data_IF_856467582822
#
_entry.id   IF_856467582822
#
_cell.length_a   1.000
_cell.length_b   1.000
_cell.length_c   1.000
_cell.angle_alpha   90.00
_cell.angle_beta   90.00
_cell.angle_gamma   90.00
#
_symmetry.space_group_name_H-M   'P 1'
#
loop_
_entity.id
_entity.type
_entity.pdbx_description
1 polymer ?
#
# COMPACT_ATOMS: atom_id res chain seq x y z
N UNK A 1 6.93 -25.30 -11.75
CA UNK A 1 7.91 -24.73 -10.83
C UNK A 1 7.21 -25.75 -9.23
N UNK A 2 7.74 -26.64 -8.71
CA UNK A 2 7.22 -26.95 -7.57
C UNK A 2 7.64 -25.76 -6.44
N UNK A 3 6.71 -25.54 -5.52
CA UNK A 3 7.45 -24.96 -4.22
C UNK A 3 8.51 -25.61 -3.57
N UNK A 4 9.53 -25.27 -2.93
CA UNK A 4 10.68 -26.01 -2.39
C UNK A 4 9.86 -26.36 -1.12
N UNK A 5 9.72 -27.91 -0.40
CA UNK A 5 8.93 -27.94 0.23
C UNK A 5 9.56 -27.48 2.25
N UNK A 6 11.19 -27.32 1.80
CA UNK A 6 11.65 -26.93 3.13
C UNK A 6 11.04 -25.70 3.24
N UNK A 7 10.69 -24.81 2.34
CA UNK A 7 10.36 -23.13 2.80
C UNK A 7 9.19 -23.28 3.52
N UNK A 8 8.43 -24.38 3.24
CA UNK A 8 6.89 -24.58 3.09
C UNK A 8 6.70 -25.17 5.06
N UNK A 9 7.58 -26.44 5.19
CA UNK A 9 7.88 -26.67 6.46
C UNK A 9 8.16 -26.00 7.41
N UNK A 10 9.41 -24.97 7.33
CA UNK A 10 9.61 -23.85 7.92
C UNK A 10 8.39 -23.16 8.44
N UNK A 11 7.80 -22.23 7.41
CA UNK A 11 6.22 -21.65 7.94
C UNK A 11 5.58 -22.48 8.36
N UNK A 12 5.14 -23.72 8.44
CA UNK A 12 4.76 -25.02 9.53
C UNK A 12 5.35 -24.71 11.05
N UNK A 13 6.58 -25.13 11.02
CA UNK A 13 7.33 -25.28 11.97
C UNK A 13 6.96 -23.56 13.07
N UNK A 14 7.45 -22.22 12.15
CA UNK A 14 6.96 -21.10 12.48
C UNK A 14 5.43 -20.92 13.23
N UNK A 15 4.60 -21.01 12.69
CA UNK A 15 3.42 -21.01 13.22
C UNK A 15 2.92 -21.92 14.02
N UNK A 16 3.41 -23.08 14.21
CA UNK A 16 3.13 -23.75 15.74
C UNK A 16 4.17 -23.23 16.88
N UNK A 17 5.24 -22.85 16.55
CA UNK A 17 6.01 -21.88 17.94
C UNK A 17 5.22 -20.53 18.56
N UNK A 18 4.52 -19.70 16.88
CA UNK A 18 3.85 -18.63 17.22
C UNK A 18 2.41 -18.65 18.36
N UNK A 19 2.12 -19.90 18.04
CA UNK A 19 0.86 -20.62 18.67
C UNK A 19 1.27 -21.08 19.87
N UNK A 20 2.02 -21.67 20.44
CA UNK A 20 2.35 -22.06 21.44
C UNK A 20 2.87 -20.94 22.70
N UNK A 21 3.57 -19.62 21.73
CA UNK A 21 4.31 -18.59 22.39
C UNK A 21 2.80 -17.68 22.61
N UNK A 22 1.63 -17.67 21.84
CA UNK A 22 0.59 -17.07 22.44
C UNK A 22 -0.11 -17.53 23.57
N UNK A 23 -0.36 -19.47 23.59
CA UNK A 23 -0.51 -19.89 24.34
C UNK A 23 -0.04 -19.73 25.87
N UNK A 24 1.39 -19.39 25.64
CA UNK A 24 1.99 -19.18 26.66
C UNK A 24 1.53 -18.15 27.76
N UNK A 25 0.81 -17.07 27.20
CA UNK A 25 0.46 -16.01 28.08
C UNK A 25 1.72 -14.97 27.52
N UNK A 26 1.89 -14.50 26.79
CA UNK A 26 3.26 -13.37 26.36
C UNK A 26 2.95 -11.90 27.19
N UNK A 27 4.02 -10.80 27.15
CA UNK A 27 3.64 -9.91 27.79
C UNK A 27 2.46 -9.08 26.65
N UNK A 28 2.05 -7.96 27.11
CA UNK A 28 1.17 -7.30 25.94
C UNK A 28 1.62 -6.76 24.82
N UNK A 29 2.87 -6.14 24.78
CA UNK A 29 3.87 -5.74 23.75
C UNK A 29 4.03 -6.89 22.54
N UNK A 30 4.51 -7.51 23.13
CA UNK A 30 4.46 -9.61 22.51
C UNK A 30 3.38 -10.35 22.05
N UNK A 31 2.23 -10.13 23.03
CA UNK A 31 0.91 -10.49 22.18
C UNK A 31 0.94 -9.66 20.79
N UNK A 32 0.83 -8.32 20.85
CA UNK A 32 0.30 -7.79 19.85
C UNK A 32 1.30 -7.77 18.51
N UNK A 33 2.52 -8.23 18.44
CA UNK A 33 3.62 -8.79 18.00
C UNK A 33 3.14 -10.10 17.58
N UNK A 34 2.99 -11.05 18.10
CA UNK A 34 2.77 -12.66 17.92
C UNK A 34 1.50 -13.00 17.19
N UNK A 35 0.18 -11.75 17.59
CA UNK A 35 -0.92 -11.53 17.29
C UNK A 35 -0.63 -11.77 15.94
N UNK A 36 0.15 -10.53 15.17
CA UNK A 36 -0.19 -9.87 13.55
C UNK A 36 0.65 -11.11 13.18
N UNK A 37 1.61 -11.39 13.45
CA UNK A 37 2.92 -12.66 12.97
C UNK A 37 1.87 -13.90 12.58
N UNK A 38 0.99 -14.19 13.44
CA UNK A 38 0.41 -15.54 13.28
C UNK A 38 -1.18 -15.07 12.54
N UNK A 39 -1.79 -13.84 12.45
CA UNK A 39 -2.55 -13.57 11.12
C UNK A 39 -1.87 -13.48 9.89
N UNK A 40 -0.66 -13.32 9.99
CA UNK A 40 -0.34 -13.14 8.73
C UNK A 40 0.08 -14.65 7.87
N UNK A 41 0.77 -15.78 8.78
CA UNK A 41 0.83 -16.96 8.80
C UNK A 41 -0.20 -17.71 8.64
N UNK A 42 -1.13 -17.96 9.26
CA UNK A 42 -2.54 -18.93 9.42
C UNK A 42 -2.93 -19.16 8.41
N UNK A 43 -3.18 -17.99 7.30
CA UNK A 43 -3.80 -18.39 6.17
C UNK A 43 -2.90 -19.38 5.16
N UNK A 44 -1.97 -18.78 5.25
CA UNK A 44 -0.28 -19.67 4.35
C UNK A 44 -0.34 -20.84 4.63
N UNK A 45 -0.59 -21.22 6.23
CA UNK A 45 -0.57 -23.09 6.69
C UNK A 45 -1.65 -23.64 6.25
N UNK A 46 -2.96 -22.49 6.14
CA UNK A 46 -4.04 -23.83 6.03
C UNK A 46 -3.85 -24.04 4.34
N UNK A 47 -3.23 -22.87 3.54
CA UNK A 47 -3.38 -23.19 1.95
C UNK A 47 -2.16 -24.81 2.35
N UNK A 48 -1.20 -24.31 2.56
CA UNK A 48 -0.55 -25.77 2.78
C UNK A 48 -0.86 -26.96 3.15
N UNK A 49 -1.33 -26.88 4.09
CA UNK A 49 -2.19 -28.02 4.78
C UNK A 49 -3.09 -28.72 4.14
N UNK A 50 -3.76 -27.85 3.17
CA UNK A 50 -5.15 -28.37 1.66
C UNK A 50 -4.76 -28.65 0.89
N UNK A 51 -3.23 -28.05 0.38
CA UNK A 51 -2.59 -29.03 -0.61
C UNK A 51 -2.01 -30.17 -0.08
N UNK A 52 -1.30 -30.03 0.92
CA UNK A 52 -0.76 -31.56 1.04
C UNK A 52 -1.69 -33.12 1.56
N UNK A 53 -3.03 -32.16 1.73
CA UNK A 53 -4.21 -33.02 1.94
C UNK A 53 -4.97 -33.63 0.71
N UNK A 54 -5.16 -32.87 -0.59
CA UNK A 54 -5.49 -33.05 -1.60
C UNK A 54 -3.78 -33.87 -2.35
N UNK A 55 -2.57 -33.94 -2.00
CA UNK A 55 -1.90 -34.33 -2.35
C UNK A 55 -1.87 -36.08 -2.41
N UNK A 56 -2.08 -36.38 -0.92
CA UNK A 56 -2.29 -37.51 -0.53
C UNK A 56 -4.00 -38.14 -1.00
N UNK A 57 -4.77 -37.62 -0.85
CA UNK A 57 -5.65 -37.84 -1.66
C UNK A 57 -5.89 -38.41 -3.23
N UNK A 58 -5.06 -37.70 -3.90
CA UNK A 58 -4.19 -37.99 -5.28
C UNK A 58 -3.42 -39.33 -5.23
N UNK A 59 -2.96 -39.31 -4.34
CA UNK A 59 -1.35 -40.55 -3.99
C UNK A 59 -2.41 -41.88 -3.76
N UNK A 60 -3.83 -41.54 -2.96
CA UNK A 60 -4.52 -42.53 -2.67
C UNK A 60 -5.35 -43.33 -3.94
N UNK A 61 -5.94 -42.50 -4.15
CA UNK A 61 -6.40 -42.50 -5.94
C UNK A 61 -6.19 -43.18 -6.75
N UNK A 62 -4.74 -42.25 -6.73
CA UNK A 62 -3.79 -43.83 -7.97
C UNK A 62 -2.98 -45.00 -7.24
N UNK A 63 -3.25 -45.11 -6.16
CA UNK A 63 -3.08 -46.23 -5.29
C UNK A 63 -4.42 -47.57 -6.08
N UNK A 64 -5.58 -46.75 -5.67
CA UNK A 64 -6.90 -47.03 -5.52
C UNK A 64 -6.73 -47.90 -7.15
N UNK A 65 -6.43 -46.71 -8.25
CA UNK A 65 -6.60 -47.22 -9.52
C UNK A 65 -5.56 -48.47 -9.96
N UNK A 66 -4.34 -48.57 -9.22
CA UNK A 66 -3.58 -49.77 -9.71
C UNK A 66 -4.05 -51.20 -8.67
N UNK A 67 -4.87 -51.27 -7.76
CA UNK A 67 -5.30 -51.85 -7.34
C UNK A 67 -7.08 -52.70 -7.81
N UNK A 68 -7.55 -51.78 -8.33
CA UNK A 68 -8.35 -52.28 -8.79
C UNK A 68 -8.53 -52.94 -10.87
N UNK A 69 -7.20 -53.12 -10.92
CA UNK A 69 -6.98 -53.94 -12.53
C UNK A 69 -8.09 -54.85 -12.93
N UNK A 70 -9.23 -55.11 -11.56
CA UNK A 70 -10.01 -56.21 -12.35
C UNK A 70 -11.02 -56.00 -12.52
N UNK A 71 -11.74 -54.66 -11.89
CA UNK A 71 -12.98 -54.14 -11.68
C UNK A 71 -13.25 -52.58 -12.70
N UNK A 72 -13.31 -52.61 -13.83
CA UNK A 72 -13.74 -51.65 -14.75
C UNK A 72 -14.34 -50.58 -14.38
N UNK A 73 -15.40 -50.89 -12.97
CA UNK A 73 -16.36 -49.98 -13.32
C UNK A 73 -15.76 -48.68 -11.92
N UNK A 74 -14.81 -49.33 -11.06
CA UNK A 74 -14.40 -48.72 -9.83
C UNK A 74 -13.08 -47.77 -10.32
N UNK A 75 -12.39 -48.58 -11.26
CA UNK A 75 -11.82 -48.11 -12.20
C UNK A 75 -11.44 -46.94 -12.98
N UNK A 76 -12.93 -46.51 -13.54
CA UNK A 76 -13.41 -45.57 -14.17
C UNK A 76 -14.03 -44.39 -13.30
N UNK A 77 -14.47 -44.45 -12.17
CA UNK A 77 -15.03 -43.95 -11.18
C UNK A 77 -13.88 -42.90 -9.99
N UNK A 78 -12.83 -44.04 -10.40
CA UNK A 78 -11.48 -43.30 -9.71
C UNK A 78 -10.66 -42.50 -10.69
N UNK A 79 -10.71 -42.88 -12.06
CA UNK A 79 -10.11 -42.33 -12.68
C UNK A 79 -10.59 -40.73 -12.95
N UNK A 80 -11.86 -40.54 -12.82
CA UNK A 80 -12.77 -39.61 -12.74
C UNK A 80 -12.70 -38.67 -11.40
N UNK A 81 -12.30 -39.27 -10.39
CA UNK A 81 -12.30 -38.64 -9.60
C UNK A 81 -10.75 -38.06 -9.25
N UNK A 82 -9.87 -38.62 -9.78
CA UNK A 82 -8.43 -38.12 -9.91
C UNK A 82 -8.19 -36.83 -10.54
N UNK A 83 -9.10 -36.86 -11.85
CA UNK A 83 -9.21 -35.91 -13.05
C UNK A 83 -9.39 -34.56 -12.27
N UNK A 84 -10.09 -35.04 -11.12
CA UNK A 84 -10.66 -33.34 -10.65
C UNK A 84 -10.32 -33.03 -9.22
N UNK A 85 -9.53 -34.00 -8.66
CA UNK A 85 -8.30 -33.72 -7.67
C UNK A 85 -7.06 -33.15 -8.08
N UNK A 86 -6.58 -33.58 -9.47
CA UNK A 86 -5.66 -32.98 -10.09
C UNK A 86 -6.13 -31.45 -10.87
N UNK A 87 -6.88 -31.05 -10.90
CA UNK A 87 -7.76 -29.24 -11.38
C UNK A 87 -7.51 -28.99 -10.32
N UNK A 88 -7.88 -29.20 -9.18
CA UNK A 88 -7.83 -28.53 -7.47
C UNK A 88 -6.63 -28.40 -7.05
N UNK A 89 -5.62 -29.72 -7.19
CA UNK A 89 -3.88 -29.66 -7.17
C UNK A 89 -3.64 -28.40 -8.04
N UNK A 90 -4.15 -28.18 -9.21
CA UNK A 90 -3.42 -27.23 -10.07
C UNK A 90 -3.53 -25.59 -9.35
N UNK A 91 -5.33 -25.65 -9.19
CA UNK A 91 -5.69 -24.51 -8.37
C UNK A 91 -5.33 -23.73 -6.93
N UNK A 92 -4.78 -24.82 -6.32
CA UNK A 92 -4.21 -24.88 -4.56
C UNK A 92 -2.95 -24.47 -5.13
N UNK A 93 -2.00 -25.19 -5.52
CA UNK A 93 -0.11 -24.72 -5.89
C UNK A 93 -0.28 -23.21 -6.57
N UNK A 94 -1.57 -22.65 -7.47
CA UNK A 94 -1.44 -21.30 -8.16
C UNK A 94 -1.69 -20.40 -6.98
N UNK A 95 -2.69 -20.76 -5.88
CA UNK A 95 -3.39 -20.12 -4.97
C UNK A 95 -1.83 -19.77 -3.73
N UNK A 96 -1.35 -20.74 -3.60
CA UNK A 96 -0.46 -20.88 -2.25
C UNK A 96 0.79 -20.23 -3.14
N UNK A 97 1.18 -20.31 -4.23
CA UNK A 97 2.61 -19.58 -4.94
C UNK A 97 1.73 -17.82 -4.77
N UNK A 98 0.49 -17.68 -5.38
CA UNK A 98 -0.12 -16.22 -4.62
C UNK A 98 0.49 -15.50 -3.60
N UNK A 99 -0.17 -16.27 -2.26
CA UNK A 99 -0.18 -16.28 -1.16
C UNK A 99 1.20 -16.07 -0.45
N UNK A 100 2.00 -16.67 -0.79
CA UNK A 100 3.68 -16.82 -0.85
C UNK A 100 4.36 -15.20 -1.51
N UNK A 101 4.24 -14.36 -2.56
CA UNK A 101 4.29 -13.26 -2.85
C UNK A 101 4.71 -12.48 -1.60
N UNK A 102 5.65 -11.63 -1.74
CA UNK A 102 5.55 -10.51 -1.21
C UNK A 102 4.91 -9.59 -0.65
N UNK A 103 4.37 -9.51 0.24
CA UNK A 103 3.12 -8.83 0.46
C UNK A 103 3.84 -7.40 0.81
N UNK A 104 3.70 -6.11 -0.02
CA UNK A 104 3.68 -4.24 0.40
C UNK A 104 3.26 -4.62 1.84
N UNK A 105 4.07 -3.64 2.40
CA UNK A 105 4.21 -3.58 3.87
C UNK A 105 2.64 -2.18 3.83
N UNK A 106 2.96 -1.06 2.69
CA UNK A 106 2.17 -0.58 2.48
C UNK A 106 0.44 -1.12 1.75
N UNK A 107 0.03 -2.58 2.05
CA UNK A 107 -0.97 -3.38 1.48
C UNK A 107 -2.25 -2.56 2.17
N UNK A 108 -2.15 -2.62 4.02
CA UNK A 108 -3.09 -2.42 4.72
C UNK A 108 -2.99 -0.92 4.99
N UNK A 109 -2.00 0.09 4.40
CA UNK A 109 -1.86 1.66 4.65
C UNK A 109 -3.66 2.56 4.42
N UNK A 110 -3.75 3.44 5.01
CA UNK A 110 -4.64 4.41 4.41
C UNK A 110 -4.03 4.72 3.37
N UNK A 111 -4.74 5.62 2.54
CA UNK A 111 -4.46 6.46 1.06
C UNK A 111 -4.48 7.92 1.04
N UNK A 112 -3.49 8.73 0.93
CA UNK A 112 -4.12 9.85 0.20
C UNK A 112 -3.95 9.62 -1.62
N UNK A 113 -5.39 10.22 -1.45
CA UNK A 113 -5.40 10.16 -3.19
C UNK A 113 -5.86 12.12 -3.44
N UNK A 114 -4.49 11.91 -4.31
CA UNK A 114 -4.43 13.27 -5.11
C UNK A 114 -4.54 13.32 -6.56
N UNK A 115 -5.97 14.22 -7.09
CA UNK A 115 -6.40 13.85 -8.39
C UNK A 115 -6.47 15.21 -9.05
N UNK A 116 -5.23 15.74 -9.96
CA UNK A 116 -5.48 17.28 -10.57
C UNK A 116 -5.62 17.01 -12.02
N UNK A 117 -5.96 17.85 -12.74
CA UNK A 117 -6.52 18.36 -14.21
C UNK A 117 -4.49 18.83 -14.88
N UNK A 118 -4.24 17.81 -15.63
CA UNK A 118 -2.91 17.99 -16.60
C UNK A 118 -3.69 18.47 -17.72
N UNK A 119 -3.16 18.56 -18.81
CA UNK A 119 -3.47 18.99 -20.32
C UNK A 119 -4.75 19.04 -20.25
N UNK A 120 -5.52 20.62 -20.76
CA UNK A 120 -6.72 20.64 -21.09
C UNK A 120 -7.40 21.41 -20.64
N UNK A 121 -7.05 22.87 -19.82
CA UNK A 121 -7.77 23.19 -19.19
C UNK A 121 -8.95 22.77 -18.65
N UNK A 122 -9.96 23.86 -18.32
CA UNK A 122 -11.41 23.29 -17.80
C UNK A 122 -11.81 21.89 -17.71
N UNK A 123 -11.50 21.69 -19.47
CA UNK A 123 -11.68 20.56 -19.51
C UNK A 123 -11.55 18.94 -18.70
N UNK A 124 -9.63 19.29 -18.73
CA UNK A 124 -9.06 18.50 -17.68
C UNK A 124 -9.74 18.54 -16.02
N UNK A 125 -10.04 19.45 -15.65
CA UNK A 125 -10.83 20.35 -14.16
C UNK A 125 -12.13 19.40 -14.07
N UNK A 126 -12.70 19.20 -14.68
CA UNK A 126 -13.75 18.37 -15.01
C UNK A 126 -13.93 17.04 -15.08
N UNK A 127 -12.82 16.69 -15.80
CA UNK A 127 -12.32 15.28 -15.93
C UNK A 127 -11.79 14.85 -14.67
N UNK A 128 -10.85 15.66 -14.14
CA UNK A 128 -10.52 15.61 -12.40
C UNK A 128 -12.02 15.44 -11.24
N UNK A 129 -12.77 15.89 -11.52
CA UNK A 129 -14.02 15.70 -10.78
C UNK A 129 -14.69 14.60 -10.94
N UNK A 130 -14.95 14.20 -12.06
CA UNK A 130 -15.52 12.89 -12.29
C UNK A 130 -14.46 11.75 -11.85
N UNK A 131 -13.19 11.40 -11.91
CA UNK A 131 -12.10 10.74 -11.38
C UNK A 131 -12.52 10.80 -9.88
N UNK A 132 -12.84 11.93 -9.58
CA UNK A 132 -12.65 12.18 -7.79
C UNK A 132 -14.29 11.58 -7.32
N UNK A 133 -15.44 11.38 -8.22
CA UNK A 133 -16.43 11.09 -7.70
C UNK A 133 -16.44 9.62 -8.07
N UNK A 134 -16.13 9.13 -8.94
CA UNK A 134 -15.53 7.95 -9.02
C UNK A 134 -15.04 6.97 -8.06
N UNK A 135 -13.84 8.01 -7.53
CA UNK A 135 -13.41 7.10 -6.47
C UNK A 135 -14.23 7.00 -4.99
N UNK A 136 -14.77 8.17 -5.06
CA UNK A 136 -15.63 8.23 -3.92
C UNK A 136 -16.48 7.35 -3.70
N UNK A 137 -16.91 7.24 -4.74
CA UNK A 137 -18.44 6.12 -5.37
C UNK A 137 -17.99 4.23 -5.00
N UNK A 138 -17.05 4.23 -5.46
CA UNK A 138 -16.03 3.08 -5.24
C UNK A 138 -15.60 2.62 -4.06
N UNK A 139 -15.48 4.16 -3.21
CA UNK A 139 -14.60 3.64 -1.74
C UNK A 139 -15.61 3.59 -1.17
N UNK A 140 -17.24 4.21 -1.16
CA UNK A 140 -18.41 3.84 -0.61
C UNK A 140 -19.17 2.75 -0.55
N UNK A 141 -19.02 2.00 -1.76
CA UNK A 141 -19.14 0.36 -2.22
C UNK A 141 -18.19 -0.52 -1.34
N UNK A 142 -17.27 -0.36 -1.27
CA UNK A 142 -16.21 -1.14 -0.10
C UNK A 142 -16.18 -0.50 1.17
N UNK A 143 -17.31 0.35 1.75
CA UNK A 143 -17.38 0.87 3.44
C UNK A 143 -16.14 1.42 3.53
N UNK A 144 -14.96 1.95 2.64
CA UNK A 144 -14.22 3.06 2.97
C UNK A 144 -14.74 4.53 3.39
N UNK A 145 -14.21 4.92 4.50
CA UNK A 145 -14.15 6.31 4.60
C UNK A 145 -13.48 6.82 3.71
N UNK A 146 -13.93 8.59 3.15
CA UNK A 146 -13.64 9.59 3.12
C UNK A 146 -13.68 10.95 3.34
N UNK A 147 -12.73 11.66 3.40
CA UNK A 147 -12.05 12.59 4.03
C UNK A 147 -11.84 13.96 3.26
N UNK A 148 -11.76 14.27 2.73
CA UNK A 148 -11.49 15.84 1.99
C UNK A 148 -10.60 16.66 2.86
N UNK A 149 -9.32 16.76 2.28
CA UNK A 149 -8.11 17.17 3.27
C UNK A 149 -7.90 18.74 2.36
N UNK A 150 -8.17 18.77 1.04
CA UNK A 150 -7.70 20.06 0.19
C UNK A 150 -8.47 19.95 -0.90
N UNK A 151 -8.98 20.86 -1.74
CA UNK A 151 -9.70 21.45 -2.76
C UNK A 151 -10.02 22.45 -3.34
N UNK A 152 -9.43 22.47 -4.61
CA UNK A 152 -9.02 23.88 -5.23
C UNK A 152 -10.27 23.76 -6.74
N UNK A 153 -11.26 24.68 -6.20
CA UNK A 153 -12.47 24.16 -7.93
C UNK A 153 -11.81 25.34 -8.85
N UNK A 154 -12.50 25.27 -10.33
CA UNK A 154 -12.99 26.05 -11.31
C UNK A 154 -13.97 26.67 -11.37
N UNK A 155 -14.25 28.02 -11.87
CA UNK A 155 -15.84 28.25 -11.85
C UNK A 155 -16.62 27.07 -12.78
N UNK A 156 -16.32 26.36 -13.04
CA UNK A 156 -17.53 25.49 -13.67
C UNK A 156 -17.71 24.24 -13.12
N UNK A 157 -16.93 24.18 -11.60
CA UNK A 157 -17.61 22.60 -11.02
C UNK A 157 -16.65 22.14 -11.27
N UNK A 158 -15.60 21.94 -11.74
CA UNK A 158 -13.99 21.12 -11.93
C UNK A 158 -13.34 21.31 -11.07
N UNK A 159 -12.21 20.55 -10.64
CA UNK A 159 -11.41 20.24 -9.61
C UNK A 159 -10.12 20.28 -10.41
N UNK A 160 -9.23 21.87 -9.93
CA UNK A 160 -7.88 21.77 -10.23
C UNK A 160 -6.82 21.12 -9.70
N UNK A 161 -7.36 20.31 -8.56
CA UNK A 161 -7.09 19.84 -7.51
C UNK A 161 -7.82 19.09 -6.17
N UNK A 162 -7.91 18.24 -6.20
CA UNK A 162 -8.53 17.59 -4.80
C UNK A 162 -7.40 16.42 -4.05
N UNK A 163 -7.11 16.66 -3.26
CA UNK A 163 -6.71 15.57 -2.23
C UNK A 163 -7.32 15.28 -1.19
N UNK A 164 -7.76 13.91 -1.06
CA UNK A 164 -8.75 13.14 0.02
C UNK A 164 -7.83 12.31 0.77
N UNK A 165 -8.06 11.82 2.23
CA UNK A 165 -7.83 10.71 2.65
C UNK A 165 -8.82 9.47 2.84
N UNK A 166 -8.96 8.31 2.18
CA UNK A 166 -9.34 7.21 1.72
C UNK A 166 -8.64 6.11 3.05
N UNK A 167 -9.84 5.90 4.17
CA UNK A 167 -9.65 5.03 5.42
C UNK A 167 -10.11 3.85 5.35
N UNK A 168 -9.63 2.49 5.52
CA UNK A 168 -10.14 1.03 5.53
C UNK A 168 -9.32 0.24 5.04
N UNK A 169 -9.82 -0.82 5.39
CA UNK A 169 -9.20 -2.46 5.09
C UNK A 169 -8.68 -2.36 3.14
N UNK A 170 -7.66 -2.53 3.18
CA UNK A 170 -6.87 -2.79 1.89
C UNK A 170 -7.31 -2.11 1.32
N UNK A 171 -7.05 -0.50 1.22
CA UNK A 171 -7.56 0.66 0.47
C UNK A 171 -5.98 0.65 -0.34
N UNK A 172 -5.19 0.75 0.16
CA UNK A 172 -3.73 0.95 -0.39
C UNK A 172 -3.86 0.06 -1.90
N UNK A 173 -3.88 -1.64 -1.26
CA UNK A 173 -4.09 -2.68 -1.93
C UNK A 173 -4.57 -2.54 -3.13
N UNK A 174 -5.68 -2.12 -3.30
CA UNK A 174 -7.09 -1.64 -4.33
C UNK A 174 -6.68 -0.66 -5.87
N UNK A 175 -5.75 0.63 -4.52
CA UNK A 175 -6.10 1.39 -5.50
C UNK A 175 -4.41 2.27 -6.00
N UNK A 176 -3.29 1.31 -5.39
CA UNK A 176 -2.38 1.61 -5.77
C UNK A 176 -1.71 1.59 -7.11
N UNK A 177 -2.84 1.11 -8.58
CA UNK A 177 -2.61 0.74 -9.70
C UNK A 177 -3.24 1.98 -10.35
N UNK A 178 -4.11 2.79 -9.69
CA UNK A 178 -4.46 4.12 -10.19
C UNK A 178 -4.12 5.32 -10.32
N UNK A 179 -2.77 5.11 -9.66
CA UNK A 179 -1.37 6.31 -9.64
C UNK A 179 -1.35 6.24 -11.55
N UNK A 180 -1.13 7.52 -11.89
CA UNK A 180 -0.78 8.01 -13.36
C UNK A 180 -1.29 8.96 -13.67
N UNK A 181 -1.44 9.11 -15.24
CA UNK A 181 -1.68 9.88 -16.37
C UNK A 181 -3.21 9.05 -16.91
N UNK A 182 -4.49 9.44 -16.79
CA UNK A 182 -5.93 9.01 -17.25
C UNK A 182 -6.18 10.26 -17.94
N UNK A 183 -6.56 9.80 -19.18
CA UNK A 183 -7.03 10.46 -20.34
C UNK A 183 -8.46 9.93 -21.14
N UNK A 184 -9.08 11.46 -21.40
CA UNK A 184 -10.45 11.81 -21.68
C UNK A 184 -10.60 12.22 -23.28
N UNK A 185 -11.10 11.20 -23.68
CA UNK A 185 -11.84 11.92 -24.78
C UNK A 185 -13.50 11.96 -25.31
N UNK A 186 -13.88 13.26 -24.98
CA UNK A 186 -14.93 13.41 -25.34
C UNK A 186 -15.29 14.92 -25.41
N UNK A 187 -16.63 15.19 -26.03
CA UNK A 187 -16.94 16.77 -26.32
C UNK A 187 -16.68 17.45 -25.11
N UNK A 188 -16.37 18.43 -25.33
CA UNK A 188 -16.30 19.37 -23.35
C UNK A 188 -17.49 19.77 -23.14
N UNK A 189 -18.32 19.71 -22.29
CA UNK A 189 -19.04 20.79 -22.14
C UNK A 189 -19.16 22.64 -22.16
N UNK A 190 -17.73 22.67 -22.59
CA UNK A 190 -17.47 24.05 -22.99
C UNK A 190 -17.54 24.28 -24.65
N UNK A 191 -17.54 23.11 -25.19
CA UNK A 191 -17.36 23.68 -26.71
C UNK A 191 -18.71 23.36 -27.39
N UNK A 192 -18.77 24.32 -28.28
CA UNK A 192 -19.89 24.46 -28.72
C UNK A 192 -20.14 24.27 -30.00
N UNK A 193 -18.88 23.90 -30.82
CA UNK A 193 -18.77 22.91 -31.63
C UNK A 193 -18.88 21.54 -32.41
N UNK A 194 -19.23 20.94 -31.12
CA UNK A 194 -19.47 19.32 -30.88
C UNK A 194 -18.15 18.64 -31.12
N UNK A 195 -16.59 19.59 -31.09
CA UNK A 195 -15.57 18.48 -31.07
C UNK A 195 -15.04 18.14 -30.35
N UNK A 196 -14.58 16.63 -30.51
CA UNK A 196 -13.61 15.62 -29.49
C UNK A 196 -12.54 16.39 -29.10
N UNK A 197 -12.25 16.75 -28.08
CA UNK A 197 -11.30 17.27 -27.30
C UNK A 197 -10.14 15.85 -26.36
N UNK A 198 -9.24 16.27 -26.50
CA UNK A 198 -7.98 14.93 -25.59
C UNK A 198 -7.52 15.93 -24.23
N UNK A 199 -8.21 15.49 -23.36
CA UNK A 199 -7.94 16.08 -21.95
C UNK A 199 -7.31 15.03 -20.94
N UNK A 200 -6.23 15.18 -19.90
CA UNK A 200 -5.71 14.37 -19.19
C UNK A 200 -6.08 15.30 -17.76
N UNK A 201 -6.35 13.94 -16.76
CA UNK A 201 -5.66 14.80 -14.89
C UNK A 201 -4.90 13.23 -14.82
N UNK A 202 -4.32 13.59 -14.00
CA UNK A 202 -3.50 12.97 -13.01
C UNK A 202 -4.25 12.36 -11.90
N UNK A 203 -3.94 11.31 -11.55
CA UNK A 203 -4.27 10.59 -9.85
C UNK A 203 -2.63 10.08 -9.60
N UNK A 204 -2.33 9.99 -8.35
CA UNK A 204 -1.40 10.17 -7.35
C UNK A 204 -2.46 8.93 -5.82
N UNK A 205 -1.73 8.11 -5.70
CA UNK A 205 -1.96 7.13 -4.46
C UNK A 205 -1.13 6.92 -3.46
N UNK A 206 -1.09 7.81 -2.55
CA UNK A 206 0.18 7.39 -2.03
C UNK A 206 -0.02 7.05 -0.34
N UNK A 207 0.69 5.77 0.33
CA UNK A 207 0.10 5.35 1.45
C UNK A 207 0.06 6.49 2.76
N UNK A 208 -1.04 6.77 3.63
CA UNK A 208 -0.46 7.44 4.76
C UNK A 208 0.28 6.84 5.73
N UNK A 209 1.33 8.01 6.21
CA UNK A 209 1.92 7.26 6.63
C UNK A 209 1.75 7.14 8.01
N UNK A 210 1.73 6.46 8.96
CA UNK A 210 1.84 6.14 10.32
C UNK A 210 2.69 7.18 11.11
N UNK A 211 1.78 7.92 11.81
CA UNK A 211 2.32 8.40 13.19
C UNK A 211 3.62 8.01 14.06
N UNK A 212 4.59 9.06 13.15
CA UNK A 212 5.99 8.07 13.79
C UNK A 212 5.68 8.59 15.33
N UNK A 213 5.87 7.90 16.51
CA UNK A 213 5.86 8.30 17.93
C UNK A 213 7.80 8.51 17.96
N UNK A 214 7.98 9.42 18.30
CA UNK A 214 9.35 9.55 18.05
C UNK A 214 9.72 9.46 19.58
N UNK A 215 9.97 8.12 19.79
CA UNK A 215 11.52 7.79 20.69
C UNK A 215 12.85 8.07 20.75
N UNK A 216 13.54 8.89 21.26
CA UNK A 216 14.63 9.39 21.67
C UNK A 216 15.34 8.60 22.60
N UNK A 217 15.89 7.45 22.85
CA UNK A 217 16.72 6.86 23.39
C UNK A 217 17.54 7.21 24.32
N UNK A 218 18.36 6.82 25.53
CA UNK A 218 18.84 7.60 26.09
C UNK A 218 20.05 7.83 25.41
N UNK A 219 21.24 6.47 25.28
CA UNK A 219 21.96 6.32 24.42
C UNK A 219 22.00 7.47 23.06
N UNK A 220 21.04 8.01 22.40
CA UNK A 220 21.08 8.64 21.17
C UNK A 220 21.35 10.21 21.53
N UNK A 221 21.57 10.62 23.51
CA UNK A 221 21.90 12.31 23.28
C UNK A 221 23.23 11.77 24.05
N UNK A 222 23.67 12.76 24.00
CA UNK A 222 25.12 13.83 25.37
C UNK A 222 24.19 14.58 25.76
N UNK A 223 24.08 14.39 26.74
CA UNK A 223 24.05 16.52 28.16
C UNK A 223 25.52 16.65 28.29
N UNK A 224 26.11 17.91 28.03
CA UNK A 224 26.91 18.35 28.65
C UNK A 224 26.33 19.83 29.25
N UNK A 225 26.90 20.42 30.70
CA UNK A 225 26.79 21.22 31.26
C UNK A 225 27.90 22.83 31.01
N UNK A 226 27.31 23.86 30.99
CA UNK A 226 28.10 24.72 30.32
C UNK A 226 28.31 25.96 31.38
N UNK A 227 28.88 27.16 31.18
CA UNK A 227 28.51 28.46 31.73
C UNK A 227 27.87 28.99 30.74
N UNK A 228 26.65 29.65 31.20
CA UNK A 228 25.89 30.51 30.50
C UNK A 228 26.96 31.66 30.08
N UNK A 229 27.60 32.10 28.52
CA UNK A 229 27.46 33.00 28.12
C UNK A 229 26.97 34.30 27.93
N UNK A 230 27.39 35.61 28.60
CA UNK A 230 26.61 36.96 28.38
C UNK A 230 26.53 37.62 29.58
N UNK A 231 26.42 39.27 29.64
CA UNK A 231 26.27 40.16 30.30
C UNK A 231 25.50 39.53 31.65
N UNK A 232 26.87 39.14 32.66
CA UNK A 232 25.91 38.89 33.46
C UNK A 232 26.98 38.78 35.17
N UNK A 233 26.47 38.77 36.26
CA UNK A 233 26.68 39.22 37.38
C UNK A 233 27.48 37.87 38.02
N UNK A 234 28.13 38.11 39.07
CA UNK A 234 29.43 36.60 39.89
C UNK A 234 28.44 35.69 39.48
N UNK A 235 27.49 35.32 39.42
CA UNK A 235 26.86 34.15 39.38
C UNK A 235 26.23 33.54 37.92
N UNK A 236 26.33 33.73 36.93
CA UNK A 236 26.57 33.79 35.76
C UNK A 236 27.92 33.11 35.56
N UNK A 237 28.97 33.79 36.01
CA UNK A 237 30.43 33.41 35.30
C UNK A 237 30.82 32.19 36.50
N UNK A 238 30.18 31.88 37.42
CA UNK A 238 31.12 30.70 38.39
C UNK A 238 29.83 29.65 38.33
N UNK A 239 28.48 29.90 37.68
CA UNK A 239 27.83 28.40 38.01
C UNK A 239 27.34 28.00 36.87
N UNK A 240 27.59 26.58 35.85
CA UNK A 240 27.14 25.88 35.37
C UNK A 240 25.63 25.32 34.77
N UNK A 241 25.20 26.94 34.86
CA UNK A 241 23.39 26.51 34.21
C UNK A 241 22.91 26.08 33.06
N UNK A 242 24.05 26.29 32.07
CA UNK A 242 23.80 26.08 30.82
C UNK A 242 23.66 24.76 30.22
N UNK A 243 22.93 23.82 29.62
CA UNK A 243 22.77 22.67 29.07
C UNK A 243 22.78 22.72 27.65
N UNK A 244 23.80 21.80 26.89
CA UNK A 244 23.58 21.64 25.83
C UNK A 244 23.70 20.02 25.80
N UNK A 245 22.75 20.00 24.89
CA UNK A 245 22.36 18.52 24.00
C UNK A 245 22.93 18.17 22.58
N UNK A 246 23.65 17.49 22.74
CA UNK A 246 23.76 17.19 21.51
C UNK A 246 23.51 15.50 21.19
N UNK A 247 22.20 15.30 19.88
CA UNK A 247 21.22 14.34 19.16
C UNK A 247 22.88 13.54 18.55
N UNK A 248 23.28 12.45 18.51
CA UNK A 248 24.29 11.65 18.22
C UNK A 248 24.15 11.62 17.03
N UNK A 249 23.29 10.43 16.35
CA UNK A 249 22.73 10.30 14.88
C UNK A 249 22.95 11.79 14.31
N UNK A 250 22.23 12.86 14.52
CA UNK A 250 21.73 13.73 13.66
C UNK A 250 22.96 14.72 13.16
N UNK A 251 23.51 14.95 15.01
CA UNK A 251 24.84 15.49 14.88
C UNK A 251 23.54 17.40 15.63
N UNK A 252 22.71 16.77 15.68
CA UNK A 252 21.81 18.02 16.27
C UNK A 252 22.08 18.76 17.30
N UNK A 253 22.41 19.93 17.85
CA UNK A 253 22.79 20.52 19.39
C UNK A 253 21.72 21.64 19.63
N UNK A 254 21.37 20.88 20.58
CA UNK A 254 20.58 22.46 21.29
C UNK A 254 21.12 22.73 22.47
N UNK A 255 21.09 23.81 23.01
CA UNK A 255 21.68 24.61 24.01
C UNK A 255 20.84 25.38 24.35
N UNK A 256 20.12 25.69 26.32
CA UNK A 256 19.51 26.41 26.87
C UNK A 256 20.49 26.48 27.85
N UNK A 257 20.36 28.03 28.34
CA UNK A 257 21.06 29.04 28.98
C UNK A 257 20.33 30.16 30.02
N UNK A 258 19.03 29.34 30.68
CA UNK A 258 18.46 29.99 31.66
C UNK A 258 18.88 29.87 33.23
N UNK A 259 18.20 30.36 34.03
CA UNK A 259 19.02 30.59 35.41
C UNK A 259 18.57 29.17 36.31
N UNK A 260 17.95 28.08 35.94
CA UNK A 260 18.24 27.15 36.29
C UNK A 260 18.66 25.59 35.34
N UNK A 261 19.21 24.56 35.71
CA UNK A 261 20.15 23.56 35.25
C UNK A 261 19.01 22.78 34.86
N UNK A 262 17.99 22.59 35.64
CA UNK A 262 16.89 21.65 35.88
C UNK A 262 15.99 21.84 34.20
N UNK A 263 15.64 23.24 34.41
CA UNK A 263 15.02 23.71 33.22
C UNK A 263 15.54 23.70 32.06
N UNK A 264 16.55 24.13 32.23
CA UNK A 264 17.30 23.79 30.70
C UNK A 264 17.38 22.70 30.55
N UNK A 265 17.61 21.69 30.95
CA UNK A 265 17.41 20.16 30.90
C UNK A 265 16.29 19.60 29.81
N UNK A 266 15.46 20.34 30.48
CA UNK A 266 13.74 20.37 30.15
C UNK A 266 13.43 20.64 29.00
N UNK A 267 13.89 22.11 28.96
CA UNK A 267 13.46 22.97 27.64
C UNK A 267 14.63 22.56 26.38
N UNK A 268 15.98 22.18 26.60
CA UNK A 268 16.99 21.53 25.63
C UNK A 268 16.09 20.01 24.93
N UNK A 269 15.87 19.51 25.92
CA UNK A 269 14.81 17.99 25.15
C UNK A 269 13.81 18.34 24.61
N UNK A 270 12.88 19.39 24.62
CA UNK A 270 11.51 19.88 24.22
C UNK A 270 12.32 20.21 22.70
N UNK A 271 12.96 21.16 23.17
CA UNK A 271 13.48 21.66 21.83
C UNK A 271 14.17 20.51 20.54
N UNK A 272 14.45 19.62 21.22
CA UNK A 272 15.23 18.26 20.48
C UNK A 272 14.50 18.29 19.93
N UNK A 273 13.34 17.76 20.73
CA UNK A 273 12.42 16.65 20.37
C UNK A 273 11.43 17.41 19.24
N UNK A 274 11.40 18.92 19.09
CA UNK A 274 10.71 19.69 18.10
C UNK A 274 11.65 19.40 17.08
N UNK A 275 12.68 19.54 16.82
CA UNK A 275 13.52 20.00 15.74
C UNK A 275 13.70 18.40 15.50
N UNK A 276 13.65 17.26 15.80
CA UNK A 276 13.92 15.97 15.30
C UNK A 276 12.36 15.52 14.60
N UNK A 277 11.53 16.00 14.94
CA UNK A 277 10.32 15.90 14.67
C UNK A 277 10.29 16.64 13.22
N UNK A 278 10.10 18.15 13.14
CA UNK A 278 10.63 18.57 12.08
C UNK A 278 11.46 17.88 10.81
N UNK A 279 12.78 17.58 11.29
CA UNK A 279 13.77 17.28 10.49
C UNK A 279 12.60 15.79 9.54
N UNK A 280 12.59 14.81 10.48
CA UNK A 280 11.75 13.55 10.07
C UNK A 280 10.40 13.70 9.34
N UNK A 281 9.92 15.00 9.36
CA UNK A 281 8.54 15.27 8.47
C UNK A 281 9.20 15.84 7.28
N UNK A 282 10.37 16.48 7.38
CA UNK A 282 10.23 17.09 6.17
C UNK A 282 11.01 15.91 5.22
N UNK A 283 11.87 15.10 5.94
CA UNK A 283 12.34 13.84 4.86
C UNK A 283 10.62 13.29 4.55
N UNK A 284 9.83 13.03 5.25
CA UNK A 284 8.53 11.79 4.39
C UNK A 284 8.11 13.12 3.51
N UNK A 285 7.80 14.17 4.03
CA UNK A 285 7.50 14.97 3.02
C UNK A 285 8.36 14.83 1.59
N UNK A 286 9.83 14.78 1.68
CA UNK A 286 10.51 14.97 0.44
C UNK A 286 10.69 13.40 -0.23
N UNK A 287 10.23 12.95 0.76
CA UNK A 287 9.97 11.17 0.13
C UNK A 287 8.84 11.17 -0.87
N UNK A 288 7.58 11.64 -0.13
CA UNK A 288 6.46 11.71 -0.68
C UNK A 288 6.26 12.36 -2.40
N UNK A 289 7.29 13.30 -2.01
CA UNK A 289 6.78 14.22 -3.23
C UNK A 289 8.11 13.36 -4.83
N UNK A 290 8.84 12.99 -4.28
CA UNK A 290 9.58 12.30 -4.91
C UNK A 290 8.82 10.86 -5.58
N UNK A 291 7.92 10.19 -4.13
CA UNK A 291 7.23 9.31 -5.09
C UNK A 291 6.14 9.90 -6.03
N UNK A 292 5.38 10.75 -5.65
CA UNK A 292 4.33 11.49 -6.08
C UNK A 292 5.04 12.08 -7.87
N UNK A 293 6.25 12.29 -7.98
CA UNK A 293 7.21 12.73 -8.80
C UNK A 293 6.68 11.26 -10.28
N UNK A 294 7.15 10.48 -9.22
CA UNK A 294 7.65 9.42 -10.18
C UNK A 294 6.02 8.72 -10.90
N UNK A 295 5.14 8.45 -10.26
CA UNK A 295 3.81 8.22 -10.57
C UNK A 295 3.33 9.18 -11.60
N UNK A 296 3.27 10.51 -11.38
CA UNK A 296 2.58 11.22 -12.27
C UNK A 296 3.50 11.56 -13.37
N UNK A 297 5.00 11.91 -13.25
CA UNK A 297 5.72 11.77 -14.35
C UNK A 297 5.04 13.61 -14.67
N UNK A 298 5.40 14.13 -16.17
CA UNK A 298 5.03 15.05 -16.43
C UNK A 298 3.32 15.37 -16.70
N UNK A 299 2.38 15.04 -16.14
CA UNK A 299 1.50 14.79 -16.56
C UNK A 299 1.11 14.94 -17.96
N UNK A 300 1.60 14.30 -19.30
CA UNK A 300 1.66 15.17 -20.29
C UNK A 300 0.31 13.63 -20.98
N UNK A 301 -0.41 13.80 -21.72
CA UNK A 301 -1.80 12.88 -22.27
C UNK A 301 -0.84 11.68 -23.21
N UNK A 302 0.70 11.86 -23.47
CA UNK A 302 1.20 10.74 -23.75
C UNK A 302 1.64 9.54 -22.77
N UNK A 303 1.66 10.14 -21.77
CA UNK A 303 2.07 8.96 -20.85
C UNK A 303 0.95 8.34 -20.00
N UNK A 304 -0.08 8.42 -20.76
CA UNK A 304 -1.39 8.02 -20.18
C UNK A 304 -1.26 6.16 -19.81
N UNK A 305 -1.65 5.91 -18.65
CA UNK A 305 -2.18 4.41 -18.01
C UNK A 305 -3.56 4.02 -18.49
N UNK A 306 -4.34 5.22 -18.76
CA UNK A 306 -5.82 4.74 -19.53
C UNK A 306 -6.68 5.79 -20.07
N UNK A 307 -7.17 5.18 -20.81
CA UNK A 307 -8.09 6.46 -21.85
C UNK A 307 -9.79 6.29 -21.92
N UNK A 308 -10.53 6.44 -21.73
CA UNK A 308 -11.58 6.94 -21.53
C UNK A 308 -12.49 7.65 -22.15
N UNK A 309 -12.86 6.89 -23.23
CA UNK A 309 -13.66 7.13 -24.84
C UNK A 309 -14.95 7.64 -24.76
N UNK A 310 -15.55 8.13 -24.58
CA UNK A 310 -16.66 8.76 -24.21
C UNK A 310 -17.69 7.94 -26.00
N UNK A 311 -16.91 8.76 -26.67
CA UNK A 311 -18.30 8.37 -27.91
C UNK A 311 -18.07 6.96 -28.52
N UNK A 312 -17.24 6.60 -28.18
CA UNK A 312 -16.87 4.87 -27.81
C UNK A 312 -17.83 3.84 -26.86
N UNK A 313 -17.70 4.82 -25.59
CA UNK A 313 -18.48 3.65 -24.47
C UNK A 313 -17.34 2.87 -23.75
N UNK A 314 -16.09 3.34 -24.16
CA UNK A 314 -14.96 2.28 -23.76
C UNK A 314 -13.88 3.12 -22.97
N UNK A 315 -13.38 2.16 -22.01
CA UNK A 315 -12.22 2.47 -21.41
C UNK A 315 -11.22 1.32 -21.62
N UNK A 316 -9.72 1.89 -21.82
CA UNK A 316 -8.51 1.01 -22.06
C UNK A 316 -7.52 1.55 -21.03
N UNK A 317 -6.82 -0.03 -20.45
CA UNK A 317 -6.08 0.42 -19.46
C UNK A 317 -4.86 -0.12 -20.44
N UNK A 318 -3.73 0.85 -20.75
CA UNK A 318 -2.28 0.52 -21.80
C UNK A 318 -1.65 -0.37 -21.52
N UNK A 319 -1.90 -0.31 -19.95
CA UNK A 319 -0.68 -1.47 -18.98
C UNK A 319 -0.60 -3.30 -19.67
N UNK A 320 -1.81 -3.12 -19.53
CA UNK A 320 -2.32 -4.23 -20.22
C UNK A 320 -3.21 -4.73 -20.66
N UNK A 321 -3.78 -3.66 -21.68
CA UNK A 321 -4.24 -4.02 -23.12
C UNK A 321 -5.59 -4.27 -22.89
N UNK A 322 -6.13 -4.04 -21.69
CA UNK A 322 -7.49 -4.25 -21.63
C UNK A 322 -8.54 -3.10 -21.78
N UNK A 323 -9.93 -3.66 -22.43
CA UNK A 323 -10.62 -2.66 -22.87
C UNK A 323 -11.91 -3.10 -22.60
N UNK A 324 -12.85 -2.10 -22.34
CA UNK A 324 -14.60 -3.00 -21.55
C UNK A 324 -14.84 -1.83 -22.08
N UNK A 325 -16.38 -2.30 -22.49
CA UNK A 325 -17.13 -1.40 -23.26
C UNK A 325 -18.12 -1.06 -22.24
N UNK A 326 -17.66 -0.75 -21.00
CA UNK A 326 -18.92 -0.21 -19.63
C UNK A 326 -18.18 1.31 -19.63
N UNK A 327 -17.99 2.01 -19.93
CA UNK A 327 -17.58 3.12 -19.38
C UNK A 327 -18.28 4.07 -18.50
N UNK A 328 -19.31 3.79 -18.51
CA UNK A 328 -20.63 4.85 -17.77
C UNK A 328 -20.49 4.26 -16.25
N UNK A 329 -20.93 2.15 -16.40
CA UNK A 329 -20.54 1.89 -15.14
C UNK A 329 -19.26 2.07 -14.71
N UNK A 330 -17.92 1.75 -15.07
CA UNK A 330 -16.69 2.46 -14.64
C UNK A 330 -16.86 3.42 -13.51
N UNK A 331 -17.12 4.74 -14.84
CA UNK A 331 -17.19 6.13 -14.04
C UNK A 331 -18.05 6.25 -12.78
N UNK A 332 -19.18 5.51 -12.79
CA UNK A 332 -20.14 5.09 -11.71
C UNK A 332 -19.32 4.24 -10.26
N UNK A 333 -17.89 4.13 -10.51
CA UNK A 333 -17.14 3.23 -9.87
C UNK A 333 -17.93 1.68 -9.21
N UNK A 334 -18.66 1.30 -10.43
CA UNK A 334 -19.09 0.27 -9.98
C UNK A 334 -18.46 -1.13 -10.25
N UNK A 335 -18.81 -2.29 -10.60
CA UNK A 335 -17.98 -3.61 -10.94
C UNK A 335 -16.98 -3.53 -12.27
N UNK A 336 -17.31 -2.12 -13.16
CA UNK A 336 -16.25 -2.63 -14.24
C UNK A 336 -14.91 -1.67 -13.54
N UNK A 337 -14.93 -1.14 -12.75
CA UNK A 337 -13.77 -0.46 -11.86
C UNK A 337 -13.28 -2.10 -11.08
N UNK A 338 -13.37 -2.68 -10.46
CA UNK A 338 -13.23 -3.93 -9.82
C UNK A 338 -12.53 -4.64 -10.88
N UNK A 339 -13.16 -5.10 -12.08
CA UNK A 339 -12.75 -5.47 -13.26
C UNK A 339 -11.31 -5.50 -13.88
N UNK A 340 -10.98 -4.07 -13.96
CA UNK A 340 -9.87 -3.50 -13.96
C UNK A 340 -8.78 -3.45 -13.32
N UNK A 341 -9.09 -3.20 -11.95
CA UNK A 341 -8.24 -3.42 -10.83
C UNK A 341 -7.88 -4.57 -10.60
N UNK A 342 -8.73 -5.81 -10.62
CA UNK A 342 -8.31 -7.35 -10.86
C UNK A 342 -7.33 -7.45 -11.77
N UNK A 343 -7.64 -7.49 -12.78
CA UNK A 343 -6.95 -7.90 -14.24
C UNK A 343 -5.41 -7.22 -13.39
N UNK A 344 -5.39 -5.86 -13.18
CA UNK A 344 -3.84 -5.09 -12.86
C UNK A 344 -3.17 -6.14 -11.40
N UNK A 345 -4.35 -6.02 -10.33
CA UNK A 345 -3.80 -6.84 -9.62
C UNK A 345 -2.93 -8.56 -9.99
N UNK A 346 -3.69 -8.94 -10.80
CA UNK A 346 -3.58 -10.61 -11.53
C UNK A 346 -2.39 -10.13 -11.76
N UNK A 347 -1.71 -9.39 -13.46
CA UNK A 347 -0.87 -9.13 -13.95
C UNK A 347 0.16 -8.76 -13.14
N UNK A 348 -0.03 -8.00 -12.12
CA UNK A 348 1.30 -7.81 -11.34
C UNK A 348 1.78 -8.85 -10.44
N UNK A 349 0.87 -9.69 -10.07
CA UNK A 349 1.15 -11.08 -9.17
C UNK A 349 1.79 -12.13 -10.54
N UNK A 350 1.56 -12.67 -11.51
CA UNK A 350 2.27 -12.97 -12.43
C UNK A 350 3.76 -12.72 -13.05
N UNK A 351 3.70 -10.83 -12.91
CA UNK A 351 5.09 -10.80 -12.96
C UNK A 351 5.88 -10.96 -12.02
N UNK A 352 5.47 -11.15 -10.59
CA UNK A 352 5.93 -11.00 -9.24
C UNK A 352 6.61 -12.46 -9.55
N UNK A 353 5.40 -13.68 -9.69
CA UNK A 353 5.88 -14.66 -9.95
C UNK A 353 6.74 -15.06 -10.94
N UNK A 354 7.05 -14.45 -12.10
CA UNK A 354 7.95 -14.74 -12.79
C UNK A 354 9.15 -14.73 -12.47
N UNK A 355 9.59 -13.24 -11.70
CA UNK A 355 10.47 -12.77 -11.08
C UNK A 355 11.19 -13.18 -10.39
N UNK A 356 10.42 -14.18 -9.75
CA UNK A 356 11.07 -15.53 -8.35
C UNK A 356 11.26 -16.80 -9.19
N UNK A 357 10.94 -17.13 -10.21
CA UNK A 357 10.91 -18.16 -11.23
C UNK A 357 12.15 -18.35 -11.51
N UNK A 358 13.35 -16.70 -11.96
CA UNK A 358 14.74 -16.75 -12.49
C UNK A 358 15.49 -16.31 -11.52
N UNK A 359 14.90 -16.04 -10.04
CA UNK A 359 15.83 -16.16 -9.25
C UNK A 359 16.61 -17.18 -8.35
N UNK A 360 15.92 -18.59 -8.84
CA UNK A 360 16.04 -19.72 -8.51
C UNK A 360 16.96 -20.46 -9.45
#
# INVERSE_FOLDING_TARGET
MSIPQQKLDRLVERWHVVQAELNAGPSAADFARLSKEFAEIDPVVQAIEALRGTERERDDLAAMIKASAGDREMAALAEDELRTVNDRLEQLEHDLRVQLLPKDSADNADVILEVRAGTGGDEAALFAADLFRMYSRYADLHRWKVEIISMSENDLGGYKEVVASISGKGVFARLKFESGVHRVQRVPATEASGRIHTSAATVAVLPEPEEVDLEIKPEEFRIDTMRAGGAGGQHVNKTESAVRILHIPTGIIVVSAEKSQHQNRRLAMQVLRSRLYEMQRQQSDEARAAERKGQVGSGDRSQRIRTYNFPQGRVTDHRINLTLHKLDELLEGGPALDEVIDALTADHQANQLAAMSMST
#
